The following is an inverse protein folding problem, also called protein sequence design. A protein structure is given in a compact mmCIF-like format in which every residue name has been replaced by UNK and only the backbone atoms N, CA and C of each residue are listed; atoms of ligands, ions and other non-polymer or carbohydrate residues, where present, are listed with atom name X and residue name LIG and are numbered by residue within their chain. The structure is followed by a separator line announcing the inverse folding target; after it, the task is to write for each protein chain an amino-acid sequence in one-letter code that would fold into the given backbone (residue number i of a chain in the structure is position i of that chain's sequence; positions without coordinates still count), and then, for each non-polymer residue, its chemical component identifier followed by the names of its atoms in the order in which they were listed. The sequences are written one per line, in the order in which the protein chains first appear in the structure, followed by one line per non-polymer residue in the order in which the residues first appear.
data_IF_311030926681
#
_entry.id   IF_311030926681
#
_cell.length_a   1.000
_cell.length_b   1.000
_cell.length_c   1.000
_cell.angle_alpha   90.00
_cell.angle_beta   90.00
_cell.angle_gamma   90.00
#
_symmetry.space_group_name_H-M   'P 1'
#
loop_
_entity.id
_entity.type
_entity.pdbx_description
1 polymer ?
#
# COMPACT_ATOMS: atom_id res chain seq x y z
N UNK A 1 -17.65 -46.87 17.36
CA UNK A 1 -17.99 -46.97 16.55
C UNK A 1 -17.52 -46.34 14.95
N UNK A 2 -16.65 -47.25 14.45
CA UNK A 2 -16.33 -46.22 12.90
C UNK A 2 -16.53 -45.22 12.93
N UNK A 3 -16.62 -44.29 12.11
CA UNK A 3 -17.23 -43.64 11.43
C UNK A 3 -17.94 -43.46 10.03
N UNK A 4 -17.82 -44.25 9.25
CA UNK A 4 -18.42 -45.31 8.10
C UNK A 4 -20.12 -45.33 8.70
N UNK A 5 -20.28 -46.10 9.59
CA UNK A 5 -21.35 -46.69 10.79
C UNK A 5 -22.02 -45.71 11.13
N UNK A 6 -21.27 -44.49 11.92
CA UNK A 6 -21.77 -43.40 12.10
C UNK A 6 -22.70 -42.59 10.56
N UNK A 7 -22.17 -42.87 9.87
CA UNK A 7 -22.63 -42.12 8.35
C UNK A 7 -23.54 -43.00 7.88
N UNK A 8 -23.61 -44.04 8.01
CA UNK A 8 -24.72 -44.72 7.65
C UNK A 8 -26.07 -45.05 8.51
N UNK A 9 -25.96 -44.93 9.93
CA UNK A 9 -26.73 -44.75 10.63
C UNK A 9 -27.42 -43.70 10.89
N UNK A 10 -26.97 -42.28 10.81
CA UNK A 10 -27.06 -41.18 10.97
C UNK A 10 -28.07 -41.02 10.04
N UNK A 11 -28.38 -42.18 8.65
CA UNK A 11 -29.20 -42.11 7.72
C UNK A 11 -30.62 -42.09 7.78
N UNK A 12 -30.84 -43.28 8.82
CA UNK A 12 -31.86 -43.97 9.07
C UNK A 12 -32.33 -44.06 10.76
N UNK A 13 -31.81 -43.89 11.45
CA UNK A 13 -32.05 -43.85 12.89
C UNK A 13 -31.79 -42.62 13.85
N UNK A 14 -32.66 -41.51 14.22
CA UNK A 14 -32.67 -40.55 15.20
C UNK A 14 -32.11 -41.30 16.74
N UNK A 15 -33.03 -42.60 17.00
CA UNK A 15 -32.63 -43.38 18.32
C UNK A 15 -30.61 -43.79 18.18
N UNK A 16 -30.36 -43.63 16.94
CA UNK A 16 -28.98 -44.36 17.39
C UNK A 16 -28.16 -43.17 17.60
N UNK A 17 -28.48 -41.87 16.82
CA UNK A 17 -27.77 -40.58 16.88
C UNK A 17 -27.76 -40.01 18.45
N UNK A 18 -29.31 -40.47 19.03
CA UNK A 18 -28.66 -39.71 20.46
C UNK A 18 -27.95 -40.81 21.24
N UNK A 19 -27.28 -41.43 20.84
CA UNK A 19 -26.07 -42.12 21.26
C UNK A 19 -24.87 -41.81 21.06
N UNK A 20 -24.71 -40.54 19.92
CA UNK A 20 -23.74 -40.04 19.37
C UNK A 20 -23.31 -38.92 20.50
N UNK A 21 -23.95 -38.69 21.60
CA UNK A 21 -24.17 -37.43 22.58
C UNK A 21 -22.49 -37.64 23.61
N UNK A 22 -22.31 -39.24 23.36
CA UNK A 22 -21.26 -39.70 24.51
C UNK A 22 -20.10 -39.63 23.88
N UNK A 23 -19.55 -39.21 22.73
CA UNK A 23 -18.35 -39.36 21.69
C UNK A 23 -17.35 -38.43 21.91
N UNK A 24 -16.14 -38.90 21.99
CA UNK A 24 -14.90 -37.88 21.71
C UNK A 24 -14.77 -36.59 20.60
N UNK A 25 -14.75 -36.01 20.80
CA UNK A 25 -14.87 -34.68 20.18
C UNK A 25 -13.87 -34.85 18.80
N UNK A 26 -13.22 -35.52 18.65
CA UNK A 26 -12.04 -35.70 17.32
C UNK A 26 -12.94 -36.86 16.39
N UNK A 27 -13.66 -37.69 16.90
CA UNK A 27 -14.55 -38.40 16.61
C UNK A 27 -15.53 -37.51 15.28
N UNK A 28 -16.22 -36.78 15.89
CA UNK A 28 -17.23 -35.63 15.26
C UNK A 28 -16.69 -34.82 14.56
N UNK A 29 -15.62 -34.51 14.78
CA UNK A 29 -15.10 -33.36 13.78
C UNK A 29 -14.31 -33.70 12.41
N UNK A 30 -13.91 -35.29 12.61
CA UNK A 30 -13.39 -36.20 11.20
C UNK A 30 -15.01 -36.45 10.53
N UNK A 31 -16.29 -37.02 11.03
CA UNK A 31 -17.51 -37.43 10.67
C UNK A 31 -18.11 -36.23 9.71
N UNK A 32 -17.91 -34.91 10.64
CA UNK A 32 -18.53 -33.43 9.64
C UNK A 32 -17.43 -33.31 8.54
N UNK A 33 -15.80 -33.27 8.89
CA UNK A 33 -15.55 -32.91 8.10
C UNK A 33 -15.22 -34.07 6.34
N UNK A 34 -15.54 -35.39 6.65
CA UNK A 34 -15.72 -36.31 5.69
C UNK A 34 -17.48 -36.34 5.40
N UNK A 35 -18.72 -35.89 5.72
CA UNK A 35 -20.05 -34.74 5.71
C UNK A 35 -19.63 -34.35 4.84
N UNK A 36 -18.72 -32.90 5.21
CA UNK A 36 -18.95 -31.30 4.00
C UNK A 36 -17.96 -32.17 2.90
N UNK A 37 -17.18 -33.04 3.39
CA UNK A 37 -16.55 -33.28 1.88
C UNK A 37 -17.41 -33.70 0.76
N UNK A 38 -18.26 -35.11 1.16
CA UNK A 38 -18.99 -35.42 0.63
C UNK A 38 -20.47 -34.85 -0.43
N UNK A 39 -21.04 -33.87 0.51
CA UNK A 39 -22.15 -33.08 0.36
C UNK A 39 -21.66 -31.48 -0.82
N UNK A 40 -19.96 -31.73 -0.76
CA UNK A 40 -19.46 -30.83 -1.69
C UNK A 40 -18.82 -31.27 -3.22
N UNK A 41 -19.15 -32.84 -3.59
CA UNK A 41 -19.04 -32.82 -4.59
C UNK A 41 -20.10 -32.83 -5.66
N UNK A 42 -21.25 -32.96 -5.32
CA UNK A 42 -22.19 -32.48 -6.37
C UNK A 42 -22.11 -31.22 -6.66
N UNK A 43 -21.86 -29.97 -5.86
CA UNK A 43 -21.58 -28.58 -6.38
C UNK A 43 -20.42 -28.45 -7.21
N UNK A 44 -19.64 -29.37 -6.65
CA UNK A 44 -18.30 -28.95 -7.79
C UNK A 44 -18.35 -29.78 -9.34
N UNK A 45 -19.31 -30.66 -9.25
CA UNK A 45 -19.08 -30.96 -10.84
C UNK A 45 -20.52 -30.03 -11.61
N UNK A 46 -21.54 -29.24 -10.70
CA UNK A 46 -22.39 -28.16 -11.23
C UNK A 46 -21.79 -26.59 -11.23
N UNK A 47 -21.06 -26.47 -11.16
CA UNK A 47 -20.15 -24.92 -11.72
C UNK A 47 -20.44 -24.64 -13.14
N UNK A 48 -21.31 -24.28 -13.01
CA UNK A 48 -21.77 -23.82 -14.16
C UNK A 48 -21.50 -22.26 -14.94
N UNK A 49 -21.21 -22.37 -16.31
CA UNK A 49 -20.46 -21.49 -16.91
C UNK A 49 -21.70 -20.31 -16.29
N UNK A 50 -22.49 -20.11 -16.04
CA UNK A 50 -23.02 -18.57 -15.79
C UNK A 50 -22.89 -18.24 -13.83
N UNK A 51 -22.57 -19.23 -13.01
CA UNK A 51 -21.83 -18.84 -12.08
C UNK A 51 -20.63 -18.12 -12.19
N UNK A 52 -19.31 -18.51 -12.90
CA UNK A 52 -18.23 -17.71 -13.85
C UNK A 52 -18.59 -16.57 -13.67
N UNK A 53 -19.38 -16.10 -15.04
CA UNK A 53 -20.03 -15.10 -15.62
C UNK A 53 -20.55 -14.05 -14.31
N UNK A 54 -21.48 -14.19 -13.51
CA UNK A 54 -21.99 -13.66 -12.56
C UNK A 54 -20.98 -13.40 -11.61
N UNK A 55 -20.07 -13.96 -11.37
CA UNK A 55 -18.20 -13.74 -10.86
C UNK A 55 -17.98 -12.65 -11.38
N UNK A 56 -17.71 -12.67 -12.94
CA UNK A 56 -16.63 -11.83 -13.51
C UNK A 56 -17.53 -10.43 -13.70
N UNK A 57 -18.67 -10.50 -13.81
CA UNK A 57 -19.50 -9.46 -13.69
C UNK A 57 -19.60 -8.40 -12.84
N UNK A 58 -19.99 -9.13 -11.53
CA UNK A 58 -19.26 -8.14 -10.33
C UNK A 58 -18.29 -8.16 -10.11
N UNK A 59 -17.00 -8.41 -10.40
CA UNK A 59 -15.82 -8.04 -10.23
C UNK A 59 -15.61 -6.60 -11.43
N UNK A 60 -16.17 -6.84 -12.07
CA UNK A 60 -16.01 -5.98 -13.21
C UNK A 60 -16.91 -4.67 -13.24
N UNK A 61 -17.36 -4.75 -12.50
CA UNK A 61 -18.70 -3.43 -11.56
C UNK A 61 -17.68 -2.88 -10.70
N UNK A 62 -16.67 -3.47 -9.97
CA UNK A 62 -16.41 -3.09 -8.37
C UNK A 62 -14.82 -2.39 -9.19
N UNK A 63 -14.50 -3.17 -10.28
CA UNK A 63 -12.71 -2.68 -10.51
C UNK A 63 -12.76 -1.40 -10.92
N UNK A 64 -13.54 -0.36 -11.71
CA UNK A 64 -13.02 0.63 -11.60
C UNK A 64 -13.29 1.92 -10.28
N UNK A 65 -14.12 1.33 -9.21
CA UNK A 65 -14.46 2.24 -7.82
C UNK A 65 -13.14 1.69 -7.32
N UNK A 66 -12.39 0.44 -7.16
CA UNK A 66 -11.47 -0.06 -6.50
C UNK A 66 -10.14 0.43 -6.68
N UNK A 67 -10.18 0.44 -8.45
CA UNK A 67 -8.88 1.44 -9.08
C UNK A 67 -8.56 2.73 -8.28
N UNK A 68 -9.92 3.64 -8.48
CA UNK A 68 -10.43 4.92 -7.91
C UNK A 68 -9.95 5.26 -6.67
N UNK A 69 -9.95 3.94 -5.95
CA UNK A 69 -9.83 4.21 -3.90
C UNK A 69 -8.54 4.05 -3.62
N UNK A 70 -7.78 3.00 -4.76
CA UNK A 70 -6.31 2.46 -4.92
C UNK A 70 -5.56 4.00 -5.23
N UNK A 71 -6.14 4.63 -6.64
CA UNK A 71 -5.27 5.91 -7.13
C UNK A 71 -5.49 7.09 -5.77
N UNK A 72 -6.44 7.07 -5.05
CA UNK A 72 -6.35 8.38 -4.20
C UNK A 72 -5.26 7.85 -3.54
N UNK A 73 -5.39 6.61 -2.57
CA UNK A 73 -4.28 5.79 -1.91
C UNK A 73 -2.95 6.41 -2.12
N UNK A 74 -2.56 6.09 -3.43
CA UNK A 74 -1.42 6.52 -3.82
C UNK A 74 -0.94 7.73 -3.65
N UNK A 75 -2.06 8.62 -4.29
CA UNK A 75 -1.77 9.90 -4.19
C UNK A 75 -1.77 10.36 -2.53
N UNK A 76 -2.03 10.57 -1.88
CA UNK A 76 -1.68 10.17 -0.42
C UNK A 76 -0.48 9.95 0.75
N UNK A 77 -0.66 8.38 -0.17
CA UNK A 77 0.90 8.12 0.35
C UNK A 77 1.94 9.09 -0.37
N UNK A 78 1.81 9.12 -1.40
CA UNK A 78 3.00 10.16 -2.33
C UNK A 78 3.25 11.63 -1.30
N UNK A 79 2.18 11.93 -0.92
CA UNK A 79 2.58 13.36 -0.41
C UNK A 79 3.06 12.95 1.29
N UNK A 80 2.56 12.13 1.75
CA UNK A 80 3.36 11.78 2.70
C UNK A 80 4.77 11.14 2.51
N UNK A 81 5.15 10.68 1.63
CA UNK A 81 6.91 10.64 1.43
C UNK A 81 7.30 12.12 1.26
N UNK A 82 6.62 12.51 0.13
CA UNK A 82 7.34 13.96 -0.49
C UNK A 82 7.21 14.86 0.89
N UNK A 83 6.54 14.77 1.95
CA UNK A 83 6.79 15.30 3.26
C UNK A 83 7.61 15.33 4.02
N UNK A 84 7.84 13.70 4.45
CA UNK A 84 8.92 13.51 4.58
C UNK A 84 10.41 13.58 4.21
N UNK A 85 10.34 13.60 2.60
CA UNK A 85 11.61 13.75 1.97
C UNK A 85 12.08 15.82 2.14
N UNK A 86 10.95 16.18 1.99
CA UNK A 86 11.24 17.91 2.71
C UNK A 86 11.62 17.86 3.64
N UNK A 87 11.27 17.65 5.25
CA UNK A 87 11.66 17.38 5.96
C UNK A 87 13.42 16.96 5.98
N UNK A 88 13.20 15.82 5.83
CA UNK A 88 15.37 15.37 6.06
C UNK A 88 15.61 16.11 5.29
N UNK A 89 15.38 16.45 4.17
CA UNK A 89 16.32 17.29 3.17
C UNK A 89 16.40 19.08 3.59
N UNK A 90 15.47 19.13 4.37
CA UNK A 90 15.46 20.44 5.27
C UNK A 90 16.36 20.62 5.94
N UNK A 91 16.49 19.81 6.95
CA UNK A 91 17.58 18.87 7.79
C UNK A 91 19.17 18.99 7.27
N UNK A 92 19.15 18.48 6.39
CA UNK A 92 20.54 18.93 5.56
C UNK A 92 20.30 20.14 5.34
N UNK A 93 19.76 20.81 4.96
CA UNK A 93 19.87 22.35 4.41
C UNK A 93 19.86 23.26 5.65
N UNK A 94 20.01 22.45 6.59
CA UNK A 94 20.00 23.77 7.57
C UNK A 94 21.53 23.61 7.76
N UNK A 95 22.44 22.58 7.49
CA UNK A 95 23.58 22.68 7.31
C UNK A 95 24.42 23.61 6.64
N UNK A 96 23.87 23.48 5.81
CA UNK A 96 24.19 24.79 4.52
C UNK A 96 23.71 26.04 4.92
N UNK A 97 23.20 26.66 5.56
CA UNK A 97 22.77 28.26 5.48
C UNK A 97 23.14 28.79 6.87
N UNK A 98 24.59 28.33 7.14
CA UNK A 98 24.64 29.13 8.80
C UNK A 98 25.48 29.62 8.50
N UNK A 99 25.94 30.40 7.45
CA UNK A 99 26.23 31.38 6.95
C UNK A 99 25.26 33.26 7.14
N UNK A 100 23.99 32.56 6.78
CA UNK A 100 22.77 33.41 6.15
C UNK A 100 21.64 33.45 7.16
N UNK A 101 22.02 32.70 8.46
CA UNK A 101 20.89 33.13 10.00
C UNK A 101 19.68 32.73 9.64
N UNK A 102 19.53 32.08 8.69
CA UNK A 102 18.44 31.04 7.99
C UNK A 102 17.45 30.44 9.23
N UNK A 103 16.09 30.70 9.21
CA UNK A 103 14.75 29.68 10.39
C UNK A 103 14.91 28.27 9.60
N UNK A 104 14.95 27.30 10.86
CA UNK A 104 14.81 26.23 9.86
C UNK A 104 13.16 26.46 9.25
N UNK A 105 12.14 26.97 9.32
CA UNK A 105 10.64 26.90 9.12
C UNK A 105 10.93 27.52 7.30
N UNK A 106 12.23 28.59 7.14
CA UNK A 106 12.19 29.46 6.14
C UNK A 106 13.21 27.91 5.20
N UNK A 107 13.86 27.39 5.80
CA UNK A 107 14.73 26.30 4.60
C UNK A 107 14.17 24.97 4.40
N UNK A 108 13.00 24.99 5.07
CA UNK A 108 11.96 23.69 4.68
C UNK A 108 10.95 24.32 3.68
N UNK A 109 10.69 25.84 3.66
CA UNK A 109 9.92 26.67 2.60
C UNK A 109 10.84 26.28 1.56
N UNK A 110 11.71 27.28 1.52
CA UNK A 110 13.34 26.96 0.15
C UNK A 110 12.82 25.45 -0.26
N UNK A 111 13.32 24.71 0.46
CA UNK A 111 13.85 23.01 -0.13
C UNK A 111 12.15 22.97 -0.53
N UNK A 112 11.11 22.58 0.17
CA UNK A 112 9.86 22.63 -0.75
C UNK A 112 9.80 23.16 -2.05
N UNK A 113 10.03 24.18 -2.25
CA UNK A 113 10.51 25.19 -3.71
C UNK A 113 11.48 24.65 -4.50
N UNK A 114 12.52 23.88 -4.26
CA UNK A 114 13.41 22.89 -5.00
C UNK A 114 12.95 21.83 -5.51
N UNK A 115 12.24 21.40 -4.77
CA UNK A 115 11.56 19.86 -5.26
C UNK A 115 10.80 20.22 -6.93
N UNK A 116 10.55 21.92 -6.99
CA UNK A 116 9.23 21.83 -8.53
C UNK A 116 10.40 21.95 -9.68
N UNK A 117 11.65 22.10 -9.30
CA UNK A 117 13.01 22.14 -10.87
C UNK A 117 12.95 20.66 -10.78
N UNK A 118 13.25 20.03 -10.38
CA UNK A 118 13.37 18.01 -10.65
C UNK A 118 11.94 17.72 -11.00
N UNK A 119 11.05 18.12 -10.33
CA UNK A 119 10.07 17.31 -10.34
C UNK A 119 9.27 17.50 -12.25
N UNK A 120 9.60 18.74 -12.54
CA UNK A 120 8.57 19.04 -13.77
C UNK A 120 10.28 18.55 -14.86
N UNK A 121 11.62 18.70 -14.52
CA UNK A 121 12.11 18.08 -15.32
C UNK A 121 12.38 16.60 -15.53
N UNK A 122 11.94 15.87 -14.80
CA UNK A 122 11.58 14.57 -14.74
C UNK A 122 10.33 14.07 -15.11
N UNK A 123 9.65 14.38 -14.86
CA UNK A 123 7.93 15.06 -15.64
C UNK A 123 8.18 14.98 -17.22
N UNK A 124 8.67 16.07 -17.51
CA UNK A 124 9.32 16.19 -18.68
C UNK A 124 9.76 15.00 -19.69
N UNK A 125 10.53 14.41 -18.76
CA UNK A 125 11.83 13.12 -19.39
C UNK A 125 10.88 11.50 -19.32
N UNK A 126 9.83 11.69 -18.34
CA UNK A 126 8.81 10.44 -18.20
C UNK A 126 7.71 10.77 -19.27
N UNK A 127 7.45 11.68 -19.78
CA UNK A 127 6.54 11.96 -20.78
C UNK A 127 6.98 11.64 -22.06
N UNK A 128 8.42 12.17 -22.39
CA UNK A 128 9.75 11.73 -23.55
C UNK A 128 9.82 9.67 -23.40
N UNK A 129 9.35 9.54 -22.41
CA UNK A 129 9.25 8.29 -22.15
C UNK A 129 11.18 7.35 -21.88
N UNK A 130 11.84 8.40 -21.99
CA UNK A 130 13.40 8.73 -21.65
C UNK A 130 13.42 7.98 -20.37
N UNK A 131 14.19 6.70 -20.20
CA UNK A 131 14.74 6.09 -19.19
C UNK A 131 15.89 6.61 -18.35
N UNK A 132 15.70 7.20 -17.58
CA UNK A 132 16.88 8.18 -16.72
C UNK A 132 17.41 7.03 -15.64
N UNK A 133 18.82 6.08 -15.56
CA UNK A 133 19.25 5.18 -14.57
C UNK A 133 19.18 6.26 -13.06
N UNK A 134 18.90 5.69 -12.04
CA UNK A 134 18.95 6.32 -10.64
C UNK A 134 18.54 7.17 -10.39
N UNK A 135 17.24 7.34 -11.39
CA UNK A 135 16.38 8.52 -10.81
C UNK A 135 16.36 9.33 -9.70
N UNK A 136 16.01 8.48 -8.49
CA UNK A 136 16.11 8.61 -7.21
C UNK A 136 17.17 9.39 -7.31
N UNK A 137 18.34 8.93 -6.95
CA UNK A 137 19.47 9.93 -6.67
C UNK A 137 19.98 11.50 -7.70
N UNK A 138 19.64 10.92 -8.76
CA UNK A 138 19.93 12.36 -9.44
C UNK A 138 18.74 13.53 -8.65
N UNK A 139 17.14 12.65 -8.58
CA UNK A 139 16.17 13.59 -8.20
C UNK A 139 17.19 14.56 -6.59
N UNK A 140 17.47 13.35 -6.13
CA UNK A 140 17.37 14.40 -4.47
C UNK A 140 18.82 15.05 -4.96
N UNK A 141 19.82 14.57 -5.52
CA UNK A 141 20.97 15.41 -5.98
C UNK A 141 20.84 16.97 -6.28
N UNK A 142 19.56 17.05 -7.61
CA UNK A 142 19.13 18.22 -8.02
C UNK A 142 18.74 19.06 -7.13
N UNK A 143 17.80 18.56 -5.88
CA UNK A 143 17.13 19.28 -5.09
C UNK A 143 18.12 19.74 -4.23
N UNK A 144 18.85 18.85 -3.59
CA UNK A 144 20.61 19.58 -3.04
C UNK A 144 20.83 20.89 -3.93
N UNK A 145 21.37 20.75 -4.62
CA UNK A 145 21.82 21.37 -5.55
C UNK A 145 21.38 23.20 -5.86
N UNK A 146 20.20 22.77 -6.31
CA UNK A 146 18.99 23.50 -6.67
C UNK A 146 18.78 24.90 -4.83
N UNK A 147 18.90 23.62 -4.02
CA UNK A 147 18.13 24.25 -2.26
C UNK A 147 19.79 25.32 -2.00
N UNK A 148 20.89 24.48 -2.06
CA UNK A 148 22.04 24.99 -1.77
C UNK A 148 22.39 26.75 -2.86
N UNK A 149 22.52 26.70 -4.09
CA UNK A 149 22.00 27.64 -4.79
C UNK A 149 21.36 28.56 -4.28
N UNK A 150 19.74 28.33 -3.96
CA UNK A 150 18.87 29.31 -3.48
C UNK A 150 19.56 29.99 -2.14
N UNK A 151 19.94 28.98 -1.19
CA UNK A 151 20.30 29.64 0.09
C UNK A 151 21.76 30.61 -0.14
N UNK A 152 22.52 30.28 -1.22
CA UNK A 152 23.43 31.09 -1.61
C UNK A 152 22.90 32.59 -2.13
N UNK A 153 22.19 32.67 -2.84
CA UNK A 153 21.87 33.74 -3.10
C UNK A 153 21.14 35.05 -2.28
N UNK A 154 20.70 34.24 -1.11
CA UNK A 154 19.80 35.40 -0.20
C UNK A 154 21.45 36.34 0.40
N UNK A 155 21.05 36.91 0.45
CA UNK A 155 22.21 38.44 1.14
C UNK A 155 22.43 38.04 2.37
N UNK A 156 23.92 37.91 3.06
CA UNK A 156 24.50 38.19 4.13
C UNK A 156 23.76 39.32 5.00
N UNK A 157 23.32 38.60 6.30
CA UNK A 157 22.99 39.67 7.07
C UNK A 157 24.11 40.95 7.80
N UNK A 158 24.10 41.85 7.32
CA UNK A 158 24.80 43.42 7.83
C UNK A 158 25.43 42.75 9.21
N UNK A 159 26.68 42.94 9.48
CA UNK A 159 27.68 42.88 10.56
C UNK A 159 26.99 44.65 11.31
N UNK A 160 26.29 44.25 12.55
CA UNK A 160 26.06 45.42 13.10
C UNK A 160 27.25 46.23 13.38
N UNK A 161 27.71 46.99 12.77
CA UNK A 161 29.23 47.69 13.30
C UNK A 161 28.61 48.14 15.01
N UNK A 162 28.69 47.78 15.84
CA UNK A 162 29.12 48.41 17.04
C UNK A 162 29.76 49.91 17.27
N UNK A 163 28.92 50.92 17.29
CA UNK A 163 29.80 52.28 17.33
C UNK A 163 29.94 52.56 18.89
#
# INVERSE_FOLDING_TARGET
MSVFMQLVKSLYSPKDMALFRFQKIGKTILYITLLCLIATIPKTFTFEKKDIKDIISAIDSIYPILMLVVGIGIYLFQLFISFLGVTILAFIGSAMSDQRKLSYTQIWTLTAYSYTIPTILFMIMDLLKINVPWSFLLYTAIILIVLYLTIKEIPKPKEKHEL
#
